data_IF_736854192295
#
_entry.id   IF_736854192295
#
_cell.length_a   1.000
_cell.length_b   1.000
_cell.length_c   1.000
_cell.angle_alpha   90.00
_cell.angle_beta   90.00
_cell.angle_gamma   90.00
#
_symmetry.space_group_name_H-M   'P 1'
#
loop_
_entity.id
_entity.type
_entity.pdbx_description
1 polymer ?
#
# COMPACT_ATOMS: atom_id res chain seq x y z
N UNK A 1 10.32 -18.96 -18.38
CA UNK A 1 10.63 -18.37 -17.47
C UNK A 1 11.33 -16.92 -17.23
N UNK A 2 11.78 -15.76 -17.19
CA UNK A 2 12.64 -14.89 -16.93
C UNK A 2 13.25 -15.36 -15.70
N UNK A 3 15.01 -14.86 -16.07
CA UNK A 3 16.04 -14.76 -15.09
C UNK A 3 16.21 -13.56 -14.72
N UNK A 4 16.72 -12.98 -13.80
CA UNK A 4 16.93 -11.81 -13.73
C UNK A 4 18.18 -11.75 -12.50
N UNK A 5 19.14 -11.02 -12.70
CA UNK A 5 20.84 -10.92 -11.93
C UNK A 5 20.25 -9.40 -11.51
N UNK A 6 20.50 -8.89 -10.27
CA UNK A 6 20.55 -7.53 -9.64
C UNK A 6 21.65 -7.80 -8.71
N UNK A 7 22.26 -6.56 -8.63
CA UNK A 7 23.39 -6.06 -7.62
C UNK A 7 22.54 -5.40 -6.88
N UNK A 8 23.01 -6.29 -5.46
CA UNK A 8 22.34 -5.58 -4.06
C UNK A 8 23.96 -5.26 -2.75
N UNK A 9 23.78 -4.25 -2.19
CA UNK A 9 25.13 -3.63 -1.36
C UNK A 9 24.85 -4.92 -0.73
N UNK A 10 25.80 -4.61 0.65
CA UNK A 10 25.85 -6.00 1.72
C UNK A 10 24.88 -5.61 2.91
N UNK A 11 24.51 -4.76 3.05
CA UNK A 11 23.58 -4.47 3.96
C UNK A 11 21.82 -4.86 3.36
N UNK A 12 21.29 -4.59 2.11
CA UNK A 12 19.93 -4.78 1.60
C UNK A 12 20.46 -6.47 1.17
N UNK A 13 21.37 -6.99 0.71
CA UNK A 13 21.40 -8.39 0.67
C UNK A 13 21.26 -9.39 1.97
N UNK A 14 21.65 -8.81 3.10
CA UNK A 14 21.45 -9.49 4.78
C UNK A 14 20.21 -8.88 4.89
N UNK A 15 19.36 -8.04 4.84
CA UNK A 15 18.08 -7.98 5.07
C UNK A 15 17.26 -8.76 4.26
N UNK A 16 17.88 -9.10 2.93
CA UNK A 16 16.62 -9.67 1.94
C UNK A 16 16.81 -11.81 3.02
N UNK A 17 18.13 -11.64 3.10
CA UNK A 17 18.00 -13.03 3.39
C UNK A 17 17.24 -13.12 4.88
N UNK A 18 17.69 -12.49 5.65
CA UNK A 18 16.65 -12.31 6.98
C UNK A 18 15.27 -12.50 7.19
N UNK A 19 15.15 -11.57 6.03
CA UNK A 19 13.32 -11.42 5.82
C UNK A 19 12.83 -12.33 5.01
N UNK A 20 13.44 -13.43 4.14
CA UNK A 20 13.20 -14.87 3.31
C UNK A 20 12.69 -15.80 4.36
N UNK A 21 14.08 -15.86 4.78
CA UNK A 21 14.13 -16.65 6.51
C UNK A 21 13.07 -16.58 7.58
N UNK A 22 12.66 -15.33 7.79
CA UNK A 22 11.12 -14.94 8.62
C UNK A 22 10.28 -15.41 7.94
N UNK A 23 10.21 -15.68 6.74
CA UNK A 23 9.00 -15.49 5.82
C UNK A 23 8.78 -16.68 5.72
N UNK A 24 9.97 -18.04 6.34
CA UNK A 24 9.84 -19.05 5.43
C UNK A 24 10.34 -19.79 4.22
N UNK A 25 10.47 -18.77 3.07
CA UNK A 25 10.46 -18.94 1.74
C UNK A 25 11.73 -18.85 1.13
N UNK A 26 12.06 -19.71 0.31
CA UNK A 26 13.00 -19.24 -0.91
C UNK A 26 13.00 -17.89 -0.96
N UNK A 27 14.63 -17.40 -1.37
CA UNK A 27 14.99 -15.79 -1.38
C UNK A 27 13.71 -15.43 -2.80
N UNK A 28 14.00 -16.11 -4.02
CA UNK A 28 13.47 -16.11 -5.07
C UNK A 28 12.01 -15.74 -5.13
N UNK A 29 11.15 -17.08 -4.41
CA UNK A 29 9.81 -17.24 -4.13
C UNK A 29 9.44 -15.54 -3.03
N UNK A 30 10.41 -15.45 -2.20
CA UNK A 30 10.42 -13.98 -1.87
C UNK A 30 10.31 -12.99 -2.20
N UNK A 31 11.29 -12.65 -3.09
CA UNK A 31 11.48 -11.69 -4.05
C UNK A 31 10.02 -11.46 -5.22
N UNK A 32 9.78 -12.79 -5.49
CA UNK A 32 8.41 -12.60 -6.76
C UNK A 32 7.71 -12.08 -5.97
N UNK A 33 7.40 -12.73 -4.78
CA UNK A 33 6.43 -12.10 -3.80
C UNK A 33 5.95 -10.87 -3.74
N UNK A 34 7.18 -10.06 -3.11
CA UNK A 34 7.81 -9.04 -2.94
C UNK A 34 7.33 -7.82 -4.01
N UNK A 35 7.57 -8.23 -5.44
CA UNK A 35 7.18 -8.04 -6.85
C UNK A 35 5.98 -7.75 -6.85
N UNK A 36 5.43 -9.22 -6.63
CA UNK A 36 3.72 -9.13 -6.70
C UNK A 36 2.85 -7.94 -6.06
N UNK A 37 3.68 -7.84 -4.60
CA UNK A 37 2.62 -6.75 -4.02
C UNK A 37 2.73 -5.83 -4.12
N UNK A 38 4.23 -5.25 -4.59
CA UNK A 38 4.70 -4.12 -4.71
C UNK A 38 4.02 -3.58 -6.03
N UNK A 39 3.60 -4.25 -6.68
CA UNK A 39 2.99 -4.50 -8.34
C UNK A 39 1.48 -4.18 -8.36
N UNK A 40 1.07 -4.65 -7.17
CA UNK A 40 -0.36 -5.05 -6.67
C UNK A 40 -1.34 -3.43 -6.99
N UNK A 41 -2.34 -3.10 -7.81
CA UNK A 41 -3.11 -2.09 -8.19
C UNK A 41 -3.82 -2.08 -7.29
N UNK A 42 -4.26 -3.25 -6.37
CA UNK A 42 -5.79 -3.21 -5.80
C UNK A 42 -4.87 -3.19 -3.90
N UNK A 43 -5.36 -2.51 -3.35
CA UNK A 43 -5.05 -3.37 -1.66
C UNK A 43 -5.51 -4.87 -1.28
N UNK A 44 -5.02 -5.09 -1.05
CA UNK A 44 -5.69 -7.02 -0.13
C UNK A 44 -6.92 -6.37 0.64
N UNK A 45 -7.60 -7.14 0.01
CA UNK A 45 -9.08 -6.83 0.96
C UNK A 45 -9.44 -7.42 2.38
N UNK A 46 -8.55 -7.27 2.99
CA UNK A 46 -8.58 -7.51 4.60
C UNK A 46 -8.18 -6.29 4.62
N UNK A 47 -7.03 -5.21 4.28
CA UNK A 47 -6.61 -3.70 4.17
C UNK A 47 -7.99 -3.16 3.92
N UNK A 48 -8.79 -2.82 2.94
CA UNK A 48 -9.66 -2.30 1.77
C UNK A 48 -11.00 -2.65 2.94
N UNK A 49 -10.88 -3.84 3.61
CA UNK A 49 -12.26 -4.04 4.78
C UNK A 49 -11.98 -2.84 5.96
N UNK A 50 -10.86 -2.86 6.70
CA UNK A 50 -10.32 -2.18 7.37
C UNK A 50 -10.79 -0.82 7.49
N UNK A 51 -10.25 -0.27 6.23
CA UNK A 51 -11.09 1.19 5.58
C UNK A 51 -12.49 1.53 5.61
N UNK A 52 -13.54 0.67 5.83
CA UNK A 52 -14.70 0.70 5.91
C UNK A 52 -15.10 0.37 7.36
N UNK A 53 -14.41 -0.29 8.21
CA UNK A 53 -14.42 0.13 9.69
C UNK A 53 -13.99 1.12 10.33
N UNK A 54 -13.31 2.20 9.17
CA UNK A 54 -13.14 3.80 9.89
C UNK A 54 -14.84 4.34 9.98
N UNK A 55 -15.31 3.72 10.93
CA UNK A 55 -16.66 4.30 11.38
C UNK A 55 -16.89 5.71 11.46
N UNK A 56 -16.84 6.32 10.45
CA UNK A 56 -17.57 7.91 10.73
C UNK A 56 -17.69 8.50 11.71
N UNK A 57 -16.44 8.93 12.22
CA UNK A 57 -15.92 9.63 13.25
C UNK A 57 -15.72 11.07 12.17
N UNK A 58 -17.31 11.91 11.81
CA UNK A 58 -17.07 12.66 10.70
C UNK A 58 -15.72 13.76 10.39
N UNK A 59 -15.47 13.57 9.63
CA UNK A 59 -14.58 14.82 8.92
C UNK A 59 -15.97 15.72 8.43
N UNK A 60 -15.67 16.77 9.25
CA UNK A 60 -16.67 17.80 8.59
C UNK A 60 -16.50 18.28 7.37
N UNK A 61 -17.75 17.30 6.41
CA UNK A 61 -17.77 17.87 5.24
C UNK A 61 -18.01 19.53 5.52
N UNK A 62 -16.65 20.56 4.87
CA UNK A 62 -16.94 21.67 5.05
C UNK A 62 -17.97 22.06 4.33
N UNK A 63 -19.14 22.83 4.53
CA UNK A 63 -19.99 22.74 3.80
C UNK A 63 -19.64 23.72 2.74
N UNK A 64 -19.09 23.62 1.84
CA UNK A 64 -18.95 25.01 0.70
C UNK A 64 -20.44 25.43 0.39
N UNK A 65 -21.07 26.37 1.05
CA UNK A 65 -22.07 27.08 1.21
C UNK A 65 -21.75 28.01 0.62
N UNK A 66 -21.54 27.66 -0.87
CA UNK A 66 -21.66 29.05 -1.89
C UNK A 66 -22.54 30.27 -1.42
N UNK A 67 -21.62 30.99 -1.18
CA UNK A 67 -22.08 32.91 -0.52
C UNK A 67 -22.22 33.32 -1.76
N UNK A 68 -24.03 33.98 -1.56
CA UNK A 68 -24.16 34.86 -1.98
C UNK A 68 -24.58 35.00 -3.86
N UNK A 69 -25.58 36.00 -4.35
CA UNK A 69 -26.19 36.65 -3.79
C UNK A 69 -27.69 37.05 -3.04
N UNK A 70 -28.22 37.40 -1.53
CA UNK A 70 -28.95 38.34 -1.78
C UNK A 70 -29.02 39.68 -2.06
N UNK A 71 -30.70 40.04 -2.15
CA UNK A 71 -30.80 41.77 -2.46
C UNK A 71 -30.97 42.12 -3.83
N UNK A 72 -31.69 42.64 -4.32
CA UNK A 72 -33.15 43.54 -3.91
C UNK A 72 -33.92 43.79 -4.74
N UNK A 73 -35.36 43.30 -4.78
CA UNK A 73 -36.10 44.52 -4.70
C UNK A 73 -36.84 45.56 -5.82
#
# INVERSE_FOLDING_TARGET
MGQVTIYLDPETEKKMHEAAKRSGLSQSKWIATLIREKTAATWPSSIAALAGSWQDQGLPADKLSDGSPGGEG
#
